data_IF_881138308514
#
_entry.id   IF_881138308514
#
_cell.length_a   1.000
_cell.length_b   1.000
_cell.length_c   1.000
_cell.angle_alpha   90.00
_cell.angle_beta   90.00
_cell.angle_gamma   90.00
#
_symmetry.space_group_name_H-M   'P 1'
#
loop_
_entity.id
_entity.type
_entity.pdbx_description
1 polymer ?
#
# COMPACT_ATOMS: atom_id res chain seq x y z
N UNK A 1 -56.87 -1.23 -24.06
CA UNK A 1 -55.62 -1.60 -23.22
C UNK A 1 -54.12 -1.28 -23.74
N UNK A 2 -54.18 -0.29 -25.21
CA UNK A 2 -52.91 -0.30 -25.77
C UNK A 2 -52.32 0.81 -25.21
N UNK A 3 -53.30 1.50 -24.99
CA UNK A 3 -53.01 3.19 -24.13
C UNK A 3 -52.61 3.24 -22.88
N UNK A 4 -53.12 1.79 -22.19
CA UNK A 4 -52.46 1.91 -20.96
C UNK A 4 -51.12 1.60 -20.77
N UNK A 5 -50.50 0.48 -21.95
CA UNK A 5 -49.23 -0.06 -21.75
C UNK A 5 -47.97 1.16 -22.05
N UNK A 6 -48.52 2.03 -22.99
CA UNK A 6 -48.28 3.49 -23.53
C UNK A 6 -47.67 4.12 -22.37
N UNK A 7 -48.26 4.96 -21.41
CA UNK A 7 -48.32 5.45 -20.24
C UNK A 7 -47.90 4.37 -19.36
N UNK A 8 -47.65 3.63 -18.88
CA UNK A 8 -47.22 2.97 -17.81
C UNK A 8 -45.35 2.86 -18.19
N UNK A 9 -44.68 2.96 -19.44
CA UNK A 9 -43.89 2.72 -20.04
C UNK A 9 -43.19 4.62 -20.01
N UNK A 10 -43.06 5.32 -19.94
CA UNK A 10 -42.80 6.35 -19.92
C UNK A 10 -43.06 7.02 -18.70
N UNK A 11 -43.57 6.45 -17.42
CA UNK A 11 -43.50 6.56 -16.16
C UNK A 11 -42.21 6.12 -15.89
N UNK A 12 -41.90 4.25 -16.49
CA UNK A 12 -41.10 3.95 -16.18
C UNK A 12 -39.57 4.72 -16.49
N UNK A 13 -39.28 4.87 -17.66
CA UNK A 13 -38.31 5.73 -18.33
C UNK A 13 -37.63 7.00 -17.51
N UNK A 14 -39.00 7.67 -17.01
CA UNK A 14 -38.89 9.38 -15.85
C UNK A 14 -37.84 8.38 -14.93
N UNK A 15 -38.66 7.25 -13.82
CA UNK A 15 -38.48 6.86 -12.76
C UNK A 15 -36.57 6.67 -12.93
N UNK A 16 -36.21 6.10 -14.19
CA UNK A 16 -34.94 5.69 -14.28
C UNK A 16 -33.93 7.09 -14.71
N UNK A 17 -34.40 7.65 -15.32
CA UNK A 17 -34.12 9.09 -15.42
C UNK A 17 -33.92 10.29 -14.62
N UNK A 18 -34.54 10.42 -13.35
CA UNK A 18 -34.26 11.57 -12.60
C UNK A 18 -33.09 10.95 -11.97
N UNK A 19 -33.09 9.65 -10.97
CA UNK A 19 -31.68 9.49 -10.20
C UNK A 19 -30.62 9.88 -10.89
N UNK A 20 -30.00 9.56 -12.34
CA UNK A 20 -29.08 10.15 -13.12
C UNK A 20 -29.09 11.24 -12.93
N UNK A 21 -30.45 11.93 -12.65
CA UNK A 21 -30.14 13.68 -12.91
C UNK A 21 -29.95 14.34 -11.82
N UNK A 22 -30.15 13.97 -10.84
CA UNK A 22 -29.80 14.37 -9.11
C UNK A 22 -28.79 14.32 -9.05
N UNK A 23 -27.70 12.85 -9.25
CA UNK A 23 -26.25 12.33 -9.02
C UNK A 23 -25.26 13.56 -10.26
N UNK A 24 -25.71 13.82 -11.29
CA UNK A 24 -25.15 14.87 -12.07
C UNK A 24 -24.63 16.47 -11.62
N UNK A 25 -26.13 16.69 -10.72
CA UNK A 25 -26.40 17.71 -10.45
C UNK A 25 -25.23 17.89 -8.89
N UNK A 26 -25.48 16.72 -7.85
CA UNK A 26 -24.48 16.94 -6.99
C UNK A 26 -23.03 16.91 -7.19
N UNK A 27 -22.60 16.50 -8.67
CA UNK A 27 -21.36 16.31 -9.00
C UNK A 27 -20.97 17.87 -9.84
N UNK A 28 -22.16 18.75 -9.75
CA UNK A 28 -21.87 19.79 -10.77
C UNK A 28 -21.81 21.31 -9.43
N UNK A 29 -22.17 20.66 -7.85
CA UNK A 29 -21.59 21.49 -6.76
C UNK A 29 -20.37 21.90 -6.81
N UNK A 30 -19.98 22.59 -8.05
CA UNK A 30 -18.60 22.99 -7.47
C UNK A 30 -18.65 23.62 -6.83
N UNK A 31 -17.51 23.80 -5.94
CA UNK A 31 -16.79 24.50 -4.65
C UNK A 31 -17.15 25.71 -4.90
N UNK A 32 -17.40 26.53 -3.47
CA UNK A 32 -17.58 27.43 -3.37
C UNK A 32 -17.25 28.95 -4.00
N UNK A 33 -17.83 29.67 -5.09
CA UNK A 33 -17.87 30.70 -5.55
C UNK A 33 -16.65 31.59 -5.01
N UNK A 34 -15.34 31.35 -5.39
CA UNK A 34 -14.03 32.68 -5.00
C UNK A 34 -14.47 33.58 -4.26
N UNK A 35 -14.16 33.68 -2.97
CA UNK A 35 -13.97 34.29 -1.86
C UNK A 35 -12.49 35.28 -2.81
N UNK A 36 -13.01 36.56 -2.56
CA UNK A 36 -11.38 36.99 -3.32
C UNK A 36 -10.37 37.18 -2.25
N UNK A 37 -9.75 36.30 -3.18
CA UNK A 37 -8.50 35.94 -2.46
C UNK A 37 -8.04 37.24 -2.34
N UNK A 38 -7.49 37.56 -0.64
CA UNK A 38 -7.12 38.74 -0.47
C UNK A 38 -5.35 38.69 -1.00
N UNK A 39 -5.56 40.16 -1.34
CA UNK A 39 -4.38 40.92 -2.18
C UNK A 39 -2.89 40.12 -1.49
N UNK A 40 -2.98 40.13 -0.05
CA UNK A 40 -1.97 38.99 0.54
C UNK A 40 -1.40 37.81 0.29
N UNK A 41 -2.54 37.19 -0.22
CA UNK A 41 -2.36 35.80 -0.66
C UNK A 41 -2.04 35.45 -2.06
N UNK A 42 -2.36 36.65 -3.02
CA UNK A 42 -1.91 36.27 -4.35
C UNK A 42 -0.66 36.66 -4.03
N UNK A 43 -0.12 37.91 -3.86
CA UNK A 43 1.31 38.56 -3.63
C UNK A 43 2.05 37.08 -3.60
N UNK A 44 1.61 36.33 -1.88
CA UNK A 44 2.62 35.39 -1.75
C UNK A 44 2.43 33.89 -3.07
N UNK A 45 1.63 34.03 -3.54
CA UNK A 45 1.36 32.71 -4.70
C UNK A 45 2.61 33.40 -6.13
N UNK A 46 2.38 34.85 -6.22
CA UNK A 46 3.19 35.49 -7.22
C UNK A 46 4.79 35.16 -6.49
N UNK A 47 4.97 35.42 -5.68
CA UNK A 47 6.24 35.35 -5.09
C UNK A 47 6.82 33.89 -4.29
N UNK A 48 6.52 33.29 -4.68
CA UNK A 48 6.08 31.71 -4.63
C UNK A 48 6.41 31.05 -6.20
N UNK A 49 5.49 31.57 -6.78
CA UNK A 49 5.66 31.04 -8.25
C UNK A 49 7.25 31.85 -8.97
N UNK A 50 7.44 32.46 -8.57
CA UNK A 50 8.92 33.28 -9.32
C UNK A 50 10.37 32.65 -8.48
N UNK A 51 9.69 32.17 -7.20
CA UNK A 51 10.73 31.63 -6.46
C UNK A 51 11.28 30.10 -6.83
N UNK A 52 9.87 29.16 -7.12
CA UNK A 52 10.33 27.91 -7.65
C UNK A 52 9.96 27.71 -9.06
N UNK A 53 9.63 28.32 -9.76
CA UNK A 53 9.27 28.52 -11.16
C UNK A 53 7.94 27.51 -11.68
N UNK A 54 7.01 27.15 -10.34
CA UNK A 54 5.60 26.94 -10.60
C UNK A 54 4.43 27.63 -11.03
N UNK A 55 3.82 27.31 -11.58
CA UNK A 55 2.72 27.87 -12.30
C UNK A 55 1.74 28.33 -11.14
N UNK A 56 1.05 29.77 -11.61
CA UNK A 56 0.49 30.57 -10.01
C UNK A 56 -0.88 29.98 -9.99
N UNK A 57 -1.39 29.14 -11.02
CA UNK A 57 -2.61 28.54 -11.61
C UNK A 57 -2.55 27.29 -10.37
N UNK A 58 -0.92 26.12 -10.68
CA UNK A 58 -1.43 25.44 -9.69
C UNK A 58 -1.26 25.63 -8.02
N UNK A 59 -0.87 26.34 -7.97
CA UNK A 59 -0.75 27.22 -6.84
C UNK A 59 -1.76 27.70 -6.21
N UNK A 60 -2.83 28.43 -6.90
CA UNK A 60 -4.16 29.07 -6.17
C UNK A 60 -5.01 27.52 -6.43
N UNK A 61 -4.87 26.36 -7.37
CA UNK A 61 -5.34 25.49 -7.51
C UNK A 61 -5.10 24.53 -6.30
N UNK A 62 -4.20 24.10 -5.72
CA UNK A 62 -3.94 23.79 -4.47
C UNK A 62 -4.31 24.51 -2.97
N UNK A 63 -4.14 25.88 -3.25
CA UNK A 63 -4.79 26.71 -2.18
C UNK A 63 -6.17 26.25 -1.79
N UNK A 64 -7.02 26.51 -3.15
CA UNK A 64 -8.70 26.23 -3.15
C UNK A 64 -8.74 25.21 -2.82
N UNK A 65 -8.03 24.29 -2.93
CA UNK A 65 -8.27 22.24 -2.48
C UNK A 65 -8.08 22.55 -1.07
N UNK A 66 -7.62 23.44 -0.40
CA UNK A 66 -7.26 23.90 1.14
C UNK A 66 -6.36 22.90 1.72
N UNK A 67 -5.44 22.83 0.88
CA UNK A 67 -3.75 22.47 1.19
C UNK A 67 -3.34 23.96 1.93
N UNK A 68 -2.21 23.43 2.90
CA UNK A 68 -2.09 24.51 4.07
C UNK A 68 -0.57 24.51 3.51
N UNK A 69 -0.09 26.08 3.49
CA UNK A 69 1.00 26.67 2.99
C UNK A 69 2.14 25.84 2.82
N UNK A 70 2.82 25.07 4.23
CA UNK A 70 3.99 24.42 4.02
C UNK A 70 3.73 23.25 3.31
N UNK A 71 2.71 22.68 3.08
CA UNK A 71 2.36 21.58 1.78
C UNK A 71 2.59 22.00 0.55
N UNK A 72 2.07 23.39 0.30
CA UNK A 72 2.43 23.89 -0.93
C UNK A 72 3.62 24.35 -1.26
N UNK A 73 4.42 25.03 0.06
CA UNK A 73 5.55 25.37 -0.71
C UNK A 73 6.15 23.91 -0.68
N UNK A 74 6.31 22.78 -0.26
CA UNK A 74 6.89 21.67 -0.51
C UNK A 74 6.68 21.01 -1.91
N UNK A 75 5.34 21.33 -2.40
CA UNK A 75 4.95 20.39 -3.67
C UNK A 75 5.15 21.72 -4.57
N UNK A 76 5.37 23.30 -4.45
CA UNK A 76 6.17 23.84 -5.69
C UNK A 76 7.94 24.18 -5.36
N UNK A 77 8.95 23.97 -4.41
CA UNK A 77 9.79 23.86 -4.52
C UNK A 77 10.54 22.44 -5.15
N UNK A 78 9.36 21.17 -4.81
CA UNK A 78 9.78 19.92 -5.33
C UNK A 78 10.27 20.09 -7.15
N UNK A 79 9.81 21.18 -7.77
CA UNK A 79 9.38 21.63 -8.96
C UNK A 79 10.49 22.04 -9.82
N UNK A 80 11.54 22.73 -9.26
CA UNK A 80 12.50 23.41 -9.68
C UNK A 80 13.46 22.33 -9.98
N UNK A 81 13.48 20.78 -9.61
CA UNK A 81 14.42 19.70 -10.21
C UNK A 81 13.63 19.05 -11.29
N UNK A 82 12.34 18.95 -11.91
CA UNK A 82 11.84 18.04 -12.45
C UNK A 82 10.60 18.78 -12.66
N UNK A 83 10.62 19.34 -14.16
CA UNK A 83 9.27 19.97 -14.67
C UNK A 83 8.73 18.87 -15.76
N UNK A 84 7.65 18.39 -14.74
CA UNK A 84 7.04 17.61 -15.29
C UNK A 84 5.99 16.26 -14.49
N UNK A 85 5.93 16.28 -13.07
CA UNK A 85 5.52 15.45 -11.94
C UNK A 85 4.29 15.35 -11.01
N UNK A 86 3.76 16.41 -11.25
CA UNK A 86 2.32 16.39 -10.66
C UNK A 86 1.14 16.73 -11.69
N UNK A 87 1.65 16.66 -13.19
CA UNK A 87 0.45 16.52 -14.40
C UNK A 87 -0.26 15.23 -14.34
N UNK A 88 0.35 14.30 -13.56
CA UNK A 88 -1.08 12.87 -13.63
C UNK A 88 -1.28 12.37 -12.98
N UNK A 89 -1.33 12.48 -11.71
CA UNK A 89 -1.59 11.65 -10.42
C UNK A 89 -3.65 11.07 -10.88
N UNK A 90 -3.88 12.33 -11.52
CA UNK A 90 -5.38 11.60 -10.97
C UNK A 90 -5.79 11.51 -12.63
N UNK A 91 -5.19 11.35 -13.91
CA UNK A 91 -5.18 11.07 -15.15
C UNK A 91 -4.77 9.54 -15.44
N UNK A 92 -3.26 9.61 -14.87
CA UNK A 92 -2.63 8.47 -14.88
C UNK A 92 -4.22 7.44 -13.92
N UNK A 93 -4.25 7.75 -12.65
CA UNK A 93 -5.70 6.62 -11.70
C UNK A 93 -6.67 6.47 -13.40
N UNK A 94 -6.92 7.32 -13.66
CA UNK A 94 -8.12 7.55 -15.01
C UNK A 94 -7.48 5.82 -16.24
N UNK A 95 -6.53 6.54 -16.56
CA UNK A 95 -5.51 5.62 -17.62
C UNK A 95 -5.50 3.84 -16.62
N UNK A 96 -5.39 3.77 -15.38
CA UNK A 96 -5.45 2.81 -14.70
C UNK A 96 -6.72 2.04 -15.07
N UNK A 97 -7.58 2.30 -14.96
CA UNK A 97 -8.61 2.36 -14.79
C UNK A 97 -9.24 1.64 -16.24
N UNK A 98 -9.18 2.64 -16.96
CA UNK A 98 -9.53 2.19 -18.18
C UNK A 98 -8.46 1.18 -19.38
N UNK A 99 -6.90 0.87 -18.68
CA UNK A 99 -6.39 0.47 -19.37
C UNK A 99 -5.94 -1.32 -17.95
N UNK A 100 -6.19 -1.38 -17.75
CA UNK A 100 -6.21 -2.96 -16.73
C UNK A 100 -7.48 -3.28 -16.14
N UNK A 101 -7.65 -4.78 -15.76
CA UNK A 101 -9.14 -5.13 -15.37
C UNK A 101 -8.83 -4.75 -13.97
N UNK A 102 -10.76 -4.79 -13.43
CA UNK A 102 -10.68 -4.77 -11.88
C UNK A 102 -9.90 -5.99 -11.51
N UNK A 103 -10.03 -6.80 -11.42
CA UNK A 103 -9.02 -8.30 -10.99
C UNK A 103 -7.61 -7.69 -10.51
N UNK A 104 -6.95 -7.19 -11.63
CA UNK A 104 -5.21 -6.86 -11.20
C UNK A 104 -5.32 -5.25 -10.84
N UNK A 105 -6.42 -4.54 -10.99
CA UNK A 105 -6.31 -3.40 -9.59
C UNK A 105 -6.49 -3.86 -8.43
N UNK A 106 -7.32 -5.03 -8.54
CA UNK A 106 -8.12 -5.48 -6.77
C UNK A 106 -6.91 -6.28 -6.33
N UNK A 107 -5.61 -6.79 -7.22
CA UNK A 107 -4.50 -7.80 -6.46
C UNK A 107 -3.64 -7.21 -6.40
N UNK A 108 -3.44 -6.28 -7.31
CA UNK A 108 -2.29 -4.73 -6.81
C UNK A 108 -2.42 -4.24 -5.70
N UNK A 109 -3.67 -3.84 -5.46
CA UNK A 109 -4.14 -3.02 -4.04
C UNK A 109 -4.26 -4.05 -2.91
N UNK A 110 -4.55 -5.23 -3.40
CA UNK A 110 -4.18 -6.39 -1.81
C UNK A 110 -2.75 -6.77 -1.53
N UNK A 111 -1.78 -6.21 -2.53
CA UNK A 111 -0.45 -6.61 -2.09
C UNK A 111 0.22 -5.18 -1.97
N UNK A 112 -0.13 -3.79 -1.81
CA UNK A 112 0.60 -2.66 -1.37
C UNK A 112 -0.25 -2.82 0.05
N UNK A 113 -1.47 -3.04 0.39
CA UNK A 113 -2.08 -3.55 1.48
C UNK A 113 -1.64 -4.41 2.25
N UNK A 114 -1.15 -5.38 2.10
CA UNK A 114 -0.37 -6.40 2.97
C UNK A 114 1.03 -5.51 2.82
N UNK A 115 1.88 -5.33 2.04
CA UNK A 115 3.15 -4.61 2.66
C UNK A 115 3.02 -3.52 3.39
N UNK A 116 2.08 -2.76 3.38
CA UNK A 116 1.75 -1.69 4.44
C UNK A 116 1.57 -2.17 6.05
N UNK A 117 0.47 -2.92 5.56
CA UNK A 117 -0.02 -3.57 7.24
C UNK A 117 1.35 -4.18 7.44
N UNK A 118 1.61 -4.79 6.82
CA UNK A 118 3.55 -5.67 7.61
C UNK A 118 4.62 -4.34 7.99
N UNK A 119 4.37 -3.62 7.66
CA UNK A 119 5.03 -2.46 7.95
C UNK A 119 4.87 -1.74 9.03
N UNK A 120 3.80 -1.71 8.93
CA UNK A 120 2.68 -1.23 10.27
C UNK A 120 3.10 -2.33 11.60
N UNK A 121 2.60 -3.33 11.30
CA UNK A 121 3.45 -4.51 12.39
C UNK A 121 4.74 -4.25 12.74
N UNK A 122 5.40 -4.34 12.21
CA UNK A 122 7.37 -3.74 12.12
C UNK A 122 7.31 -3.06 13.23
N UNK A 123 7.24 -1.61 12.46
CA UNK A 123 6.93 -0.26 13.06
C UNK A 123 6.60 -0.49 14.91
N UNK A 124 5.41 -1.32 14.76
CA UNK A 124 4.43 -1.42 16.04
C UNK A 124 5.33 -2.03 16.81
N UNK A 125 5.54 -3.28 16.84
CA UNK A 125 6.59 -4.59 17.40
C UNK A 125 7.81 -4.59 17.78
N UNK A 126 8.40 -3.17 17.16
CA UNK A 126 9.98 -2.85 16.86
C UNK A 126 10.18 -2.17 18.05
N UNK A 127 11.14 -2.54 19.11
CA UNK A 127 11.43 -1.80 20.22
C UNK A 127 12.90 -0.93 20.01
N UNK A 128 13.81 -1.25 18.82
CA UNK A 128 14.96 -0.45 18.73
C UNK A 128 15.12 -0.47 16.71
N UNK A 129 15.52 0.50 16.38
CA UNK A 129 15.38 1.54 15.24
C UNK A 129 14.65 0.85 13.81
N UNK A 130 13.71 1.94 14.34
CA UNK A 130 12.51 1.52 13.74
C UNK A 130 12.36 2.95 12.67
N UNK A 131 13.55 3.84 12.35
CA UNK A 131 13.17 5.21 11.84
C UNK A 131 13.47 4.92 10.42
N UNK A 132 13.95 3.89 9.74
CA UNK A 132 13.84 3.69 8.39
C UNK A 132 12.81 3.11 7.88
N UNK A 133 11.57 2.19 8.91
CA UNK A 133 10.43 1.93 8.56
C UNK A 133 9.74 3.13 8.73
N UNK A 134 10.02 3.83 9.65
CA UNK A 134 8.70 4.94 9.55
C UNK A 134 8.80 5.81 9.12
N UNK A 135 10.52 6.53 8.39
CA UNK A 135 10.55 7.01 7.30
C UNK A 135 9.97 6.63 5.97
N UNK A 136 10.33 4.97 5.45
CA UNK A 136 9.05 4.11 4.56
C UNK A 136 8.32 4.59 4.53
N UNK A 137 7.36 4.19 5.50
CA UNK A 137 5.75 4.09 5.77
C UNK A 137 5.54 5.56 5.39
N UNK A 138 5.96 6.76 5.43
CA UNK A 138 5.41 8.17 5.71
C UNK A 138 6.08 8.53 3.88
N UNK A 139 6.34 7.73 3.46
CA UNK A 139 6.91 8.35 1.70
C UNK A 139 6.20 7.43 0.86
N UNK A 140 5.19 6.44 1.10
CA UNK A 140 4.23 5.69 0.47
C UNK A 140 2.96 6.41 0.20
N UNK A 141 2.73 6.33 -0.78
CA UNK A 141 1.43 7.11 -1.40
C UNK A 141 0.69 5.56 -2.36
N UNK A 142 -0.51 5.08 -1.62
CA UNK A 142 -1.06 3.81 -2.15
C UNK A 142 -1.52 4.21 -3.35
N UNK A 143 -2.37 5.84 -4.06
CA UNK A 143 -2.57 5.31 -5.35
C UNK A 143 -1.20 5.14 -6.60
N UNK A 144 -0.15 5.96 -5.78
CA UNK A 144 1.02 6.34 -6.83
C UNK A 144 1.52 4.41 -6.52
N UNK A 145 1.92 3.93 -5.54
CA UNK A 145 2.41 2.56 -5.73
C UNK A 145 1.62 1.80 -6.48
N UNK A 146 0.28 2.25 -6.54
CA UNK A 146 -0.83 1.04 -7.59
C UNK A 146 -0.33 1.33 -8.75
N UNK A 147 -0.19 2.57 -9.09
CA UNK A 147 0.00 2.99 -10.65
C UNK A 147 1.27 2.34 -10.93
N UNK A 148 2.11 2.69 -10.35
CA UNK A 148 3.90 2.13 -10.49
C UNK A 148 3.67 0.21 -10.34
N UNK A 149 3.14 -0.24 -9.21
CA UNK A 149 2.58 -1.35 -9.04
C UNK A 149 2.13 -2.52 -10.68
N UNK A 150 1.25 -1.68 -11.42
CA UNK A 150 0.48 -2.18 -12.44
C UNK A 150 1.56 -1.88 -13.97
N UNK A 151 1.88 -0.72 -13.80
CA UNK A 151 3.01 -0.33 -15.38
C UNK A 151 3.77 -0.60 -14.94
N UNK A 152 4.51 -1.24 -13.80
CA UNK A 152 5.95 -1.83 -14.42
C UNK A 152 5.75 -3.30 -14.31
N UNK A 153 5.06 -4.30 -13.70
CA UNK A 153 4.59 -5.53 -13.54
C UNK A 153 4.82 -6.35 -14.99
N UNK A 154 4.70 -5.70 -15.91
CA UNK A 154 4.83 -5.93 -17.58
C UNK A 154 5.97 -6.36 -17.88
N UNK A 155 6.79 -5.10 -17.49
CA UNK A 155 8.67 -4.82 -17.86
C UNK A 155 8.97 -5.85 -16.64
N UNK A 156 8.59 -6.06 -15.44
CA UNK A 156 9.74 -6.59 -14.32
C UNK A 156 9.61 -7.67 -13.93
N UNK A 157 8.26 -8.42 -14.73
CA UNK A 157 7.12 -9.65 -14.24
C UNK A 157 6.63 -10.01 -13.81
N UNK A 158 6.78 -9.50 -12.37
CA UNK A 158 5.45 -9.49 -11.80
C UNK A 158 5.27 -8.48 -10.33
N UNK A 159 4.12 -8.58 -9.58
CA UNK A 159 3.59 -7.29 -9.09
C UNK A 159 4.78 -7.14 -7.95
N UNK A 160 5.05 -7.95 -7.66
CA UNK A 160 6.22 -8.43 -6.31
C UNK A 160 7.34 -7.49 -7.00
N UNK A 161 7.70 -7.91 -7.79
CA UNK A 161 9.33 -7.02 -8.48
C UNK A 161 8.78 -5.64 -9.10
N UNK A 162 7.75 -5.10 -9.26
CA UNK A 162 7.26 -4.09 -9.73
C UNK A 162 6.81 -3.35 -8.28
N UNK A 163 6.34 -3.67 -6.89
CA UNK A 163 5.74 -3.29 -5.71
C UNK A 163 7.39 -2.86 -5.59
N UNK A 164 8.36 -4.01 -5.25
CA UNK A 164 10.07 -3.60 -4.52
C UNK A 164 10.08 -2.45 -5.19
N UNK A 165 10.74 -2.29 -6.94
CA UNK A 165 11.16 -1.37 -7.75
C UNK A 165 10.56 -0.30 -7.03
N UNK A 166 9.18 -0.07 -6.92
CA UNK A 166 8.52 1.13 -6.07
C UNK A 166 9.15 1.20 -4.59
N UNK A 167 9.32 0.71 -3.76
CA UNK A 167 10.13 0.80 -2.34
C UNK A 167 11.21 1.54 -3.02
N UNK A 168 12.18 1.32 -3.82
CA UNK A 168 13.27 0.86 -4.04
C UNK A 168 13.69 2.49 -4.56
N UNK A 169 12.64 2.88 -5.05
CA UNK A 169 12.40 4.38 -5.90
C UNK A 169 11.96 4.95 -4.60
N UNK A 170 11.53 5.06 -3.94
CA UNK A 170 10.94 6.29 -3.02
C UNK A 170 12.36 6.14 -2.03
N UNK A 171 13.06 5.02 -1.73
CA UNK A 171 13.88 5.19 -0.75
C UNK A 171 15.49 5.79 -1.16
N UNK A 172 15.56 5.75 -2.59
CA UNK A 172 16.47 6.41 -2.94
C UNK A 172 16.59 7.74 -4.27
N UNK A 173 15.31 7.94 -3.91
CA UNK A 173 14.32 9.28 -4.57
C UNK A 173 15.01 9.32 -6.13
N UNK A 174 14.65 7.88 -6.54
CA UNK A 174 14.72 7.82 -8.03
C UNK A 174 13.54 8.31 -8.54
N UNK A 175 13.29 8.57 -10.05
CA UNK A 175 12.24 8.48 -10.76
C UNK A 175 12.12 7.47 -11.53
N UNK A 176 10.94 6.54 -11.50
CA UNK A 176 10.50 5.78 -12.19
C UNK A 176 10.14 5.79 -13.49
N UNK A 177 9.80 7.22 -14.48
CA UNK A 177 9.66 7.62 -15.59
C UNK A 177 11.02 7.13 -16.51
N UNK A 178 12.44 7.33 -15.41
CA UNK A 178 13.59 6.96 -16.09
C UNK A 178 13.80 5.67 -16.83
N UNK A 179 13.33 4.96 -15.62
CA UNK A 179 12.63 2.99 -15.86
C UNK A 179 12.64 3.03 -17.17
N UNK A 180 11.31 3.79 -17.35
CA UNK A 180 10.17 3.18 -18.98
C UNK A 180 11.12 4.33 -20.11
N UNK A 181 11.69 4.89 -19.90
CA UNK A 181 12.44 5.53 -21.15
C UNK A 181 14.01 5.03 -20.78
N UNK A 182 14.97 4.79 -20.60
CA UNK A 182 15.88 4.17 -20.67
C UNK A 182 16.83 3.27 -19.07
N UNK A 183 16.36 1.61 -19.21
CA UNK A 183 16.51 1.28 -18.52
C UNK A 183 18.06 1.26 -17.95
N UNK A 184 18.74 1.27 -18.86
CA UNK A 184 20.31 1.46 -18.17
C UNK A 184 21.23 2.76 -18.03
N UNK A 185 20.08 3.97 -18.09
CA UNK A 185 20.41 5.58 -17.41
C UNK A 185 20.02 4.84 -16.07
N UNK A 186 18.65 4.49 -15.47
CA UNK A 186 17.82 4.12 -14.27
C UNK A 186 18.91 3.06 -13.84
N UNK A 187 19.31 2.22 -14.03
CA UNK A 187 20.32 1.26 -13.34
C UNK A 187 21.48 2.31 -13.00
N UNK A 188 22.02 2.53 -13.48
CA UNK A 188 23.50 3.49 -13.40
C UNK A 188 23.13 4.39 -12.09
N UNK A 189 21.66 5.14 -12.35
CA UNK A 189 21.39 6.24 -11.00
C UNK A 189 20.76 5.68 -10.20
N UNK A 190 20.06 4.08 -9.64
CA UNK A 190 20.14 3.32 -8.71
C UNK A 190 21.39 3.27 -8.05
N UNK A 191 22.51 2.43 -9.15
CA UNK A 191 23.62 2.20 -8.45
C UNK A 191 24.39 3.08 -7.83
N UNK A 192 24.05 4.24 -8.02
CA UNK A 192 25.13 5.50 -7.62
C UNK A 192 24.51 5.87 -6.53
N UNK A 193 22.94 5.97 -5.86
CA UNK A 193 22.77 6.13 -5.46
C UNK A 193 22.30 5.04 -4.10
N UNK A 194 22.70 4.20 -4.41
CA UNK A 194 22.79 3.11 -3.61
C UNK A 194 23.80 2.76 -3.01
N UNK A 195 25.23 3.14 -3.58
CA UNK A 195 26.24 3.88 -2.83
C UNK A 195 26.56 4.68 -1.65
N UNK A 196 25.57 5.94 -2.27
CA UNK A 196 25.71 6.81 -1.48
C UNK A 196 24.27 6.64 0.26
N UNK A 197 23.55 5.63 0.05
CA UNK A 197 22.95 5.43 1.35
C UNK A 197 23.67 4.52 2.45
N UNK A 198 23.55 5.28 3.44
CA UNK A 198 24.32 4.30 4.46
C UNK A 198 23.55 3.36 5.14
N UNK A 199 22.03 3.55 4.77
CA UNK A 199 21.19 2.00 5.67
C UNK A 199 21.10 1.08 4.48
N UNK A 200 20.63 -0.04 4.88
CA UNK A 200 19.77 -1.66 3.53
C UNK A 200 18.67 -0.46 3.50
N UNK A 201 18.62 -1.24 2.23
CA UNK A 201 17.37 -0.91 1.22
C UNK A 201 16.14 -1.80 1.63
N UNK A 202 14.96 -1.72 2.30
CA UNK A 202 14.31 -2.00 2.56
C UNK A 202 13.35 -2.53 1.66
N UNK A 203 13.27 -3.91 1.02
CA UNK A 203 12.25 -4.56 0.00
C UNK A 203 11.55 -5.45 0.97
N UNK A 204 10.13 -6.03 -0.07
CA UNK A 204 9.29 -6.92 0.85
C UNK A 204 9.59 -8.21 1.57
N UNK A 205 10.94 -8.23 0.99
CA UNK A 205 11.81 -9.34 1.52
C UNK A 205 12.04 -9.28 3.06
N UNK A 206 12.71 -8.43 3.07
CA UNK A 206 13.46 -7.60 4.35
C UNK A 206 11.97 -6.98 5.26
N UNK A 207 10.99 -6.83 4.72
CA UNK A 207 9.72 -6.30 5.88
C UNK A 207 9.41 -7.67 6.11
N UNK A 208 9.24 -8.80 4.85
CA UNK A 208 8.82 -10.47 5.81
C UNK A 208 9.72 -10.87 6.64
N UNK A 209 10.82 -10.55 6.47
CA UNK A 209 11.88 -11.36 7.65
C UNK A 209 11.25 -10.63 8.83
N UNK A 210 11.56 -9.18 8.97
CA UNK A 210 11.61 -8.85 9.89
C UNK A 210 10.45 -9.33 10.81
N UNK A 211 9.00 -9.05 9.87
CA UNK A 211 7.88 -10.03 10.73
C UNK A 211 7.95 -10.85 11.04
N UNK A 212 8.59 -11.53 10.75
CA UNK A 212 8.99 -13.40 11.14
C UNK A 212 9.86 -13.10 12.26
N UNK A 213 11.29 -12.47 12.31
CA UNK A 213 11.68 -12.24 13.31
C UNK A 213 11.38 -11.73 14.55
N UNK A 214 10.26 -10.72 14.56
CA UNK A 214 9.52 -10.11 15.58
C UNK A 214 8.58 -11.12 16.44
N UNK A 215 8.23 -12.14 15.72
CA UNK A 215 6.64 -13.49 15.78
C UNK A 215 8.24 -14.38 16.70
N UNK A 216 8.96 -14.50 16.40
CA UNK A 216 9.91 -15.80 16.49
C UNK A 216 10.66 -15.33 17.81
N UNK A 217 10.90 -13.81 18.17
CA UNK A 217 11.05 -13.16 19.26
C UNK A 217 9.87 -12.74 20.76
N UNK A 218 9.08 -12.55 19.96
CA UNK A 218 7.79 -12.76 21.10
C UNK A 218 7.11 -13.90 21.59
N UNK A 219 7.38 -14.99 20.91
CA UNK A 219 7.04 -16.81 21.33
C UNK A 219 7.71 -17.01 22.17
N UNK A 220 8.96 -16.40 21.92
CA UNK A 220 10.10 -17.10 22.86
C UNK A 220 10.29 -16.47 24.08
N UNK A 221 10.20 -15.30 24.40
CA UNK A 221 10.11 -14.60 25.55
C UNK A 221 8.79 -15.12 26.50
N UNK A 222 7.93 -15.54 25.88
CA UNK A 222 6.73 -16.26 27.14
C UNK A 222 6.73 -17.27 27.46
N UNK A 223 8.07 -18.04 27.29
CA UNK A 223 8.67 -19.54 27.64
C UNK A 223 9.16 -19.07 28.94
N UNK A 224 9.93 -18.35 29.50
CA UNK A 224 10.71 -17.72 31.02
C UNK A 224 10.13 -17.13 31.88
N UNK A 225 8.97 -17.23 31.75
CA UNK A 225 8.43 -16.73 33.19
C UNK A 225 7.06 -17.62 33.88
N UNK A 226 7.81 -18.77 34.26
CA UNK A 226 7.25 -19.88 35.27
C UNK A 226 7.99 -20.14 36.30
N UNK A 227 9.02 -19.68 36.87
CA UNK A 227 9.71 -20.85 37.54
C UNK A 227 9.98 -19.41 38.72
N UNK A 228 8.87 -18.45 39.36
CA UNK A 228 9.23 -17.84 40.46
C UNK A 228 8.57 -18.66 41.81
N UNK A 229 9.33 -19.28 42.40
CA UNK A 229 8.63 -19.68 43.34
C UNK A 229 8.48 -18.84 44.65
N UNK A 230 6.65 -19.21 44.49
CA UNK A 230 6.01 -18.04 45.35
C UNK A 230 5.69 -19.19 46.53
N UNK A 231 6.03 -19.29 47.80
CA UNK A 231 5.35 -20.11 48.63
C UNK A 231 4.39 -18.97 49.32
N UNK A 232 3.19 -19.50 49.24
CA UNK A 232 2.17 -18.55 49.75
C UNK A 232 1.36 -19.74 50.04
N UNK A 233 1.04 -19.96 50.96
CA UNK A 233 0.08 -20.94 51.37
C UNK A 233 -1.41 -20.91 51.35
N UNK A 234 -2.05 -21.36 50.32
CA UNK A 234 -3.93 -21.17 50.62
C UNK A 234 -3.78 -22.42 50.06
N UNK A 235 -4.86 -23.23 50.57
CA UNK A 235 -5.90 -24.50 50.15
C UNK A 235 -6.95 -23.82 49.59
N UNK A 236 -7.26 -24.35 48.19
CA UNK A 236 -8.63 -24.59 47.66
C UNK A 236 -8.92 -24.98 46.63
N UNK A 237 -9.62 -25.52 45.89
CA UNK A 237 -9.85 -26.89 45.70
C UNK A 237 -9.57 -27.82 44.26
N UNK A 238 -9.51 -28.94 44.57
CA UNK A 238 -9.08 -29.72 43.37
C UNK A 238 -10.27 -30.07 41.99
N UNK A 239 -10.24 -29.68 41.31
CA UNK A 239 -10.82 -29.56 39.98
C UNK A 239 -9.99 -30.64 39.21
N UNK A 240 -10.59 -31.69 39.30
CA UNK A 240 -10.16 -32.89 38.15
C UNK A 240 -10.54 -32.63 36.82
N UNK A 241 -9.85 -31.71 35.91
CA UNK A 241 -9.48 -31.63 34.34
C UNK A 241 -9.39 -33.21 34.32
N UNK A 242 -10.13 -34.00 33.14
CA UNK A 242 -9.57 -35.41 32.71
C UNK A 242 -9.45 -34.65 31.81
N UNK A 243 -7.59 -34.23 31.24
CA UNK A 243 -7.26 -34.04 29.72
C UNK A 243 -6.93 -35.36 29.17
N UNK A 244 -8.14 -36.15 28.10
CA UNK A 244 -7.68 -36.66 27.39
C UNK A 244 -6.31 -37.01 27.25
N UNK A 245 -6.19 -38.22 26.98
CA UNK A 245 -4.22 -39.00 27.14
C UNK A 245 -4.55 -38.77 25.93
N UNK A 246 -3.76 -38.08 24.66
CA UNK A 246 -3.09 -38.11 23.49
C UNK A 246 -2.12 -38.99 23.53
N UNK A 247 -2.30 -40.33 22.98
CA UNK A 247 -1.18 -41.25 22.57
C UNK A 247 -0.34 -40.65 21.29
N UNK A 248 0.59 -40.23 21.44
CA UNK A 248 1.50 -39.27 20.47
C UNK A 248 2.18 -40.91 19.54
N UNK A 249 1.58 -41.19 18.35
CA UNK A 249 2.25 -41.87 17.83
C UNK A 249 3.60 -42.16 17.34
N UNK A 250 4.23 -42.83 18.26
CA UNK A 250 5.32 -43.33 17.48
C UNK A 250 5.82 -43.36 16.11
N UNK A 251 7.06 -42.03 15.59
CA UNK A 251 7.55 -42.15 14.06
C UNK A 251 7.51 -43.52 13.33
N UNK A 252 6.75 -43.99 12.48
CA UNK A 252 6.53 -44.86 11.52
C UNK A 252 7.78 -45.23 10.88
N UNK A 253 8.95 -46.30 10.74
CA UNK A 253 9.60 -45.83 9.90
C UNK A 253 8.79 -46.48 8.35
N UNK A 254 9.30 -45.25 7.44
CA UNK A 254 8.41 -45.39 6.11
C UNK A 254 9.25 -46.49 5.36
N UNK A 255 9.90 -47.00 5.67
CA UNK A 255 10.37 -48.76 5.05
C UNK A 255 9.45 -49.78 4.94
N UNK A 256 9.08 -49.83 6.63
CA UNK A 256 8.24 -50.80 6.76
C UNK A 256 6.46 -50.71 5.97
N UNK A 257 6.31 -49.67 6.02
CA UNK A 257 5.12 -48.99 5.12
C UNK A 257 4.64 -49.30 4.12
N UNK A 258 6.19 -49.01 3.30
CA UNK A 258 5.82 -49.39 1.54
C UNK A 258 6.23 -51.09 1.95
N UNK A 259 6.72 -51.91 2.39
CA UNK A 259 6.95 -53.45 2.08
C UNK A 259 5.46 -53.95 2.07
N UNK A 260 4.68 -53.32 3.51
CA UNK A 260 3.11 -53.96 3.99
C UNK A 260 2.30 -53.39 2.34
N UNK A 261 2.63 -52.06 1.79
CA UNK A 261 1.83 -51.99 0.92
C UNK A 261 2.18 -53.28 -0.30
N UNK A 262 3.25 -53.51 -0.63
CA UNK A 262 3.74 -54.24 -1.77
C UNK A 262 3.43 -55.79 -1.98
N UNK A 263 3.54 -55.87 -0.39
CA UNK A 263 2.76 -57.48 0.18
C UNK A 263 1.50 -57.57 -0.18
N UNK A 264 0.36 -56.84 0.00
CA UNK A 264 -0.83 -56.37 -0.21
C UNK A 264 -1.38 -56.05 -1.55
N UNK A 265 -0.45 -55.97 -2.58
CA UNK A 265 -0.52 -56.04 -4.26
C UNK A 265 -0.29 -56.86 -4.14
N UNK A 266 0.34 -58.15 -4.23
CA UNK A 266 0.85 -58.86 -4.38
C UNK A 266 0.20 -59.83 -3.79
N UNK A 267 -0.68 -60.38 -4.60
CA UNK A 267 -1.56 -61.88 -3.93
C UNK A 267 -0.73 -63.21 -4.47
N UNK A 268 -0.41 -64.50 -3.86
CA UNK A 268 0.25 -65.48 -4.14
C UNK A 268 -0.43 -66.12 -5.24
#
# INVERSE_FOLDING_TARGET
MKKSKSIVAYILIIVILIPTAVSAYAFLELPRKAEDIDKSTYNLIQDLSNETGTHVEDILRWYEQGFDWNQIIRMASRHESQGEDLFDLTTGLKDVEEKYSEEEILEARQRIDSVVFKLEEVISLSKEDKADYEDLMNSIHKEEALYWTLTLKDLLGSYNEALNEYLIAIQLELDLYVLLEDQDIYEQEKFNQQLLKNNPIITIDEIEKAVLEMLNNHSSKEEKDTTTTIDVGIQAPKVETIIPEVKNPAPVNPLEAIQEEINTILPQ
#
